data_IF_348935498551
#
_entry.id   IF_348935498551
#
_cell.length_a   1.000
_cell.length_b   1.000
_cell.length_c   1.000
_cell.angle_alpha   90.00
_cell.angle_beta   90.00
_cell.angle_gamma   90.00
#
_symmetry.space_group_name_H-M   'P 1'
#
loop_
_entity.id
_entity.type
_entity.pdbx_description
1 polymer ?
#
# COMPACT_ATOMS: atom_id res chain seq x y z
N UNK A 1 -0.18 -1.10 16.91
CA UNK A 1 1.08 -0.84 16.51
C UNK A 1 1.37 -1.66 14.99
N UNK A 2 2.33 -1.02 14.47
CA UNK A 2 2.32 -2.16 13.29
C UNK A 2 3.32 -3.15 13.72
N UNK A 3 3.56 -4.35 13.39
CA UNK A 3 4.31 -5.68 13.62
C UNK A 3 5.80 -5.72 12.21
N UNK A 4 4.29 -5.87 11.28
CA UNK A 4 4.86 -6.97 9.85
C UNK A 4 4.78 -5.36 8.91
N UNK A 5 5.77 -5.88 7.52
CA UNK A 5 4.74 -5.77 6.34
C UNK A 5 5.55 -6.39 5.21
N UNK A 6 5.06 -6.55 4.72
CA UNK A 6 4.97 -7.37 3.68
C UNK A 6 4.63 -7.07 2.34
N UNK A 7 5.39 -6.94 1.18
CA UNK A 7 5.16 -6.38 -0.19
C UNK A 7 5.91 -7.18 -0.98
N UNK A 8 4.96 -7.52 -2.24
CA UNK A 8 5.20 -8.26 -3.44
C UNK A 8 5.63 -7.25 -4.67
N UNK A 9 6.40 -7.92 -5.76
CA UNK A 9 5.98 -7.23 -6.82
C UNK A 9 5.81 -5.75 -7.27
N UNK A 10 6.22 -4.76 -6.07
CA UNK A 10 6.02 -3.48 -6.13
C UNK A 10 6.68 -2.58 -6.52
N UNK A 11 7.45 -1.66 -7.15
CA UNK A 11 8.30 -0.57 -7.44
C UNK A 11 9.59 -1.54 -7.62
N UNK A 12 10.73 -0.99 -7.12
CA UNK A 12 11.96 -2.06 -6.96
C UNK A 12 12.28 -3.34 -5.84
N UNK A 13 10.85 -3.81 -5.46
CA UNK A 13 10.94 -4.26 -4.44
C UNK A 13 10.39 -5.79 -5.07
N UNK A 14 11.32 -6.80 -5.74
CA UNK A 14 10.63 -8.18 -6.33
C UNK A 14 9.77 -8.88 -5.01
N UNK A 15 10.11 -8.65 -3.60
CA UNK A 15 9.48 -9.12 -2.42
C UNK A 15 10.59 -8.69 -1.19
N UNK A 16 10.00 -8.16 -0.43
CA UNK A 16 10.13 -7.11 0.65
C UNK A 16 9.59 -8.19 2.06
N UNK A 17 9.61 -8.31 3.30
CA UNK A 17 9.39 -8.50 4.77
C UNK A 17 10.41 -7.86 5.50
N UNK A 18 9.59 -7.20 6.38
CA UNK A 18 9.77 -6.24 7.56
C UNK A 18 9.49 -6.47 8.84
N UNK A 19 10.27 -6.54 9.86
CA UNK A 19 9.32 -6.65 11.35
C UNK A 19 10.00 -5.31 11.91
N UNK A 20 8.85 -4.55 12.84
CA UNK A 20 9.27 -3.05 12.85
C UNK A 20 9.39 -3.60 14.68
N UNK A 21 10.29 -2.39 15.40
CA UNK A 21 10.58 -2.29 16.65
C UNK A 21 9.11 -1.66 17.24
N UNK A 22 9.48 -1.93 18.28
CA UNK A 22 7.84 -1.03 19.27
C UNK A 22 7.90 0.24 19.25
N UNK A 23 9.82 1.03 19.00
CA UNK A 23 9.83 2.43 19.11
C UNK A 23 10.08 2.74 17.97
N UNK A 24 11.61 2.56 17.82
CA UNK A 24 12.37 3.51 16.51
C UNK A 24 12.57 2.12 15.65
N UNK A 25 12.27 2.49 14.19
CA UNK A 25 12.81 1.84 13.04
C UNK A 25 13.58 2.71 12.29
N UNK A 26 14.91 1.74 11.96
CA UNK A 26 15.69 2.83 11.02
C UNK A 26 15.81 1.81 10.14
N UNK A 27 15.75 2.69 8.48
CA UNK A 27 15.77 2.36 7.17
C UNK A 27 17.38 2.81 6.71
N UNK A 28 18.26 1.75 6.33
CA UNK A 28 19.62 2.17 5.70
C UNK A 28 20.18 1.55 4.50
N UNK A 29 20.42 2.02 3.56
CA UNK A 29 20.71 1.11 2.63
C UNK A 29 21.50 2.62 1.85
N UNK A 30 22.08 1.66 0.49
CA UNK A 30 22.34 2.58 -0.62
C UNK A 30 21.26 3.42 -1.35
N UNK A 31 21.39 4.61 -2.11
CA UNK A 31 20.75 5.35 -2.88
C UNK A 31 20.14 4.38 -3.58
N UNK A 32 18.92 4.34 -4.41
CA UNK A 32 18.24 3.86 -5.32
C UNK A 32 17.74 2.37 -5.20
N UNK A 33 18.54 2.22 -3.46
CA UNK A 33 17.56 0.94 -3.45
C UNK A 33 16.29 0.81 -2.89
N UNK A 34 15.38 1.60 -3.00
CA UNK A 34 13.99 1.60 -2.36
C UNK A 34 13.15 2.40 -1.04
N UNK A 35 14.14 2.51 -0.30
CA UNK A 35 13.93 3.52 0.71
C UNK A 35 12.75 4.55 0.81
N UNK A 36 12.99 5.08 -0.18
CA UNK A 36 11.47 5.85 -0.04
C UNK A 36 10.69 5.67 -0.72
N UNK A 37 10.85 4.58 -1.53
CA UNK A 37 9.25 3.83 -2.07
C UNK A 37 8.72 2.93 -0.94
N UNK A 38 9.16 2.41 -0.45
CA UNK A 38 8.85 1.97 1.66
C UNK A 38 8.14 2.64 2.10
N UNK A 39 9.24 4.23 2.21
CA UNK A 39 7.85 4.44 3.08
C UNK A 39 7.31 5.40 2.36
N UNK A 40 7.26 5.78 1.68
CA UNK A 40 6.02 6.05 0.35
C UNK A 40 4.88 5.00 0.75
N UNK A 41 5.04 3.28 0.67
CA UNK A 41 4.10 2.68 0.79
C UNK A 41 3.26 2.48 1.96
N UNK A 42 4.82 2.46 3.35
CA UNK A 42 4.24 2.44 4.31
C UNK A 42 2.91 3.66 4.59
N UNK A 43 3.48 4.88 4.34
CA UNK A 43 2.77 6.19 4.31
C UNK A 43 1.18 6.05 4.11
N UNK A 44 1.55 6.02 2.78
CA UNK A 44 0.12 5.78 1.65
C UNK A 44 -1.09 4.36 2.77
N UNK A 45 -0.66 3.61 2.99
CA UNK A 45 -1.18 2.56 3.69
C UNK A 45 -1.47 2.68 4.99
N UNK A 46 -0.83 3.47 6.31
CA UNK A 46 -0.92 3.81 7.69
C UNK A 46 -1.97 5.13 7.45
N UNK A 47 -1.87 6.06 6.52
CA UNK A 47 -2.29 7.33 6.40
C UNK A 47 -3.68 7.08 6.15
N UNK A 48 -3.66 6.08 4.87
CA UNK A 48 -5.82 5.83 4.68
C UNK A 48 -5.95 4.72 5.75
N UNK A 49 -5.49 3.61 6.51
CA UNK A 49 -6.48 3.50 7.77
C UNK A 49 -6.48 4.32 8.66
N UNK A 50 -5.68 5.46 8.98
CA UNK A 50 -6.31 6.35 9.98
C UNK A 50 -7.19 7.55 9.47
N UNK A 51 -7.25 7.90 8.15
CA UNK A 51 -8.17 9.07 7.88
C UNK A 51 -9.10 8.32 7.89
N UNK A 52 -9.48 6.64 7.18
CA UNK A 52 -11.24 6.21 7.06
C UNK A 52 -11.31 5.76 8.41
N UNK A 53 -10.77 5.23 9.39
CA UNK A 53 -11.23 5.17 11.19
C UNK A 53 -11.46 6.51 11.66
N UNK A 54 -11.29 7.96 11.49
CA UNK A 54 -11.61 8.88 11.89
C UNK A 54 -12.87 9.45 11.58
N UNK A 55 -13.12 8.97 10.31
CA UNK A 55 -14.44 9.35 9.72
C UNK A 55 -15.88 8.67 9.62
N UNK A 56 -15.20 7.20 9.80
CA UNK A 56 -16.26 5.77 10.66
C UNK A 56 -16.18 5.78 12.11
N UNK A 57 -16.44 6.81 12.91
CA UNK A 57 -16.19 6.67 14.89
C UNK A 57 -16.90 5.39 15.31
N UNK A 58 -18.06 5.04 14.79
CA UNK A 58 -18.76 3.99 15.09
C UNK A 58 -18.90 2.75 14.10
N UNK A 59 -18.09 2.25 13.27
CA UNK A 59 -18.17 1.46 12.16
C UNK A 59 -16.86 0.89 11.59
N UNK A 60 -16.46 -0.13 11.32
CA UNK A 60 -15.40 -0.39 10.94
C UNK A 60 -15.35 -0.40 9.57
N UNK A 61 -14.26 0.27 8.75
CA UNK A 61 -14.18 0.73 7.32
C UNK A 61 -14.24 -0.70 6.39
N UNK A 62 -14.98 -0.70 5.47
CA UNK A 62 -15.29 -1.82 4.66
C UNK A 62 -14.04 -2.10 3.84
N UNK A 63 -13.26 -3.29 3.77
CA UNK A 63 -12.47 -3.90 3.28
C UNK A 63 -11.92 -3.10 1.64
N UNK A 64 -13.45 -3.36 0.84
CA UNK A 64 -13.34 -2.85 -0.66
C UNK A 64 -12.84 -1.07 -0.28
N UNK A 65 -13.37 -0.46 0.77
CA UNK A 65 -13.18 0.92 0.59
C UNK A 65 -12.08 1.42 1.20
N UNK A 66 -11.82 0.71 1.54
CA UNK A 66 -10.35 0.48 2.14
C UNK A 66 -8.84 0.40 0.85
N UNK A 67 -9.47 -0.42 0.07
CA UNK A 67 -8.68 -0.69 -1.23
C UNK A 67 -8.63 0.23 -2.17
N UNK A 68 -9.66 1.11 -2.03
CA UNK A 68 -9.96 1.73 -3.06
C UNK A 68 -8.99 3.32 -2.71
N UNK A 69 -9.00 3.41 -1.59
CA UNK A 69 -8.65 4.80 -0.59
C UNK A 69 -7.02 4.22 -0.86
N UNK A 70 -6.93 3.30 -0.89
CA UNK A 70 -5.59 2.93 -1.04
C UNK A 70 -5.09 3.17 -2.52
N UNK A 71 -5.44 2.26 -3.16
CA UNK A 71 -5.10 3.00 -4.60
C UNK A 71 -5.02 4.30 -4.53
N UNK A 72 -6.48 5.08 -4.89
CA UNK A 72 -5.95 6.57 -4.54
C UNK A 72 -5.24 7.25 -3.37
N UNK A 73 -4.52 7.01 -2.62
CA UNK A 73 -3.25 7.33 -2.14
C UNK A 73 -2.11 7.08 -2.70
N UNK A 74 -1.97 5.64 -2.95
CA UNK A 74 -0.71 5.43 -3.82
C UNK A 74 -0.48 6.01 -5.14
N UNK A 75 -1.39 6.26 -5.94
CA UNK A 75 -1.28 7.01 -6.99
C UNK A 75 -1.20 8.68 -6.75
N UNK A 76 -1.67 9.53 -5.41
CA UNK A 76 -1.29 10.51 -5.26
C UNK A 76 0.03 10.93 -5.13
N UNK A 77 0.53 9.77 -4.34
CA UNK A 77 1.98 9.64 -3.43
C UNK A 77 2.96 9.14 -4.61
N UNK A 78 2.70 9.19 -5.53
CA UNK A 78 3.68 7.92 -6.29
C UNK A 78 3.70 8.75 -7.77
N UNK A 79 2.31 8.92 -8.20
CA UNK A 79 2.09 9.73 -9.37
C UNK A 79 2.52 9.05 -10.69
N UNK A 80 2.19 7.63 -10.24
CA UNK A 80 2.07 6.63 -11.95
C UNK A 80 0.86 6.91 -12.77
N UNK A 81 1.48 6.98 -13.98
CA UNK A 81 0.54 7.08 -15.19
C UNK A 81 -0.81 6.52 -14.31
N UNK A 82 -1.11 5.29 -14.01
CA UNK A 82 -2.09 4.50 -13.74
C UNK A 82 -1.05 3.31 -12.87
N UNK A 83 -2.07 2.90 -12.28
CA UNK A 83 -1.35 2.17 -10.64
C UNK A 83 -0.87 0.66 -11.05
N UNK A 84 -0.93 0.34 -11.97
CA UNK A 84 -0.67 -0.98 -12.83
C UNK A 84 1.03 -0.42 -12.85
N UNK A 85 1.31 1.34 -12.92
CA UNK A 85 2.35 1.52 -13.01
C UNK A 85 3.90 0.74 -12.03
N UNK A 86 3.05 0.55 -10.77
CA UNK A 86 3.75 0.78 -9.62
C UNK A 86 3.69 -0.78 -9.48
N UNK A 87 3.46 -1.63 -9.84
CA UNK A 87 3.99 -3.56 -10.22
C UNK A 87 5.52 -3.31 -10.32
N UNK A 88 5.60 -4.42 -10.33
CA UNK A 88 7.07 -4.96 -10.62
C UNK A 88 6.80 -6.37 -11.95
N UNK A 89 7.36 -6.64 -13.33
CA UNK A 89 7.16 -7.45 -14.21
C UNK A 89 6.61 -6.95 -15.68
N UNK A 90 6.93 -7.42 -16.08
CA UNK A 90 6.50 -7.73 -17.60
C UNK A 90 5.38 -8.03 -18.00
N UNK A 91 4.29 -6.99 -18.28
CA UNK A 91 2.94 -7.40 -18.53
C UNK A 91 2.18 -8.09 -17.79
N UNK A 92 1.86 -7.63 -16.88
CA UNK A 92 0.98 -7.81 -15.59
C UNK A 92 0.08 -9.29 -15.26
N UNK A 93 1.24 -9.99 -15.21
CA UNK A 93 1.40 -11.58 -15.23
C UNK A 93 1.64 -11.34 -13.77
N UNK A 94 2.40 -11.21 -12.72
CA UNK A 94 2.69 -11.18 -11.26
C UNK A 94 1.46 -10.16 -10.63
N UNK A 95 0.95 -11.28 -9.31
CA UNK A 95 0.19 -9.95 -8.38
C UNK A 95 0.72 -9.46 -7.76
N UNK A 96 0.73 -7.95 -7.67
CA UNK A 96 1.43 -7.29 -6.51
C UNK A 96 0.40 -7.31 -5.15
N UNK A 97 1.18 -7.59 -4.32
CA UNK A 97 0.60 -7.98 -2.67
C UNK A 97 1.55 -6.84 -1.77
N UNK A 98 0.66 -5.68 -1.09
CA UNK A 98 0.58 -5.17 0.39
C UNK A 98 0.12 -5.80 1.29
N UNK A 99 0.92 -6.04 2.46
CA UNK A 99 0.37 -6.92 3.49
C UNK A 99 0.96 -6.10 5.01
N UNK A 100 0.20 -5.12 5.83
CA UNK A 100 0.20 -5.03 6.76
C UNK A 100 -0.14 -5.53 7.98
N UNK A 101 0.84 -6.42 8.88
CA UNK A 101 0.36 -6.91 10.38
C UNK A 101 0.62 -6.07 11.47
N UNK A 102 -0.70 -5.46 12.46
CA UNK A 102 -0.31 -5.21 13.21
C UNK A 102 -0.51 -6.20 14.78
N UNK A 103 0.11 -5.41 15.74
CA UNK A 103 -0.10 -6.54 16.75
C UNK A 103 -1.53 -6.76 17.31
N UNK A 104 -2.63 -5.67 17.01
CA UNK A 104 -4.07 -6.26 16.68
C UNK A 104 -4.74 -6.27 15.75
N UNK A 105 -5.15 -7.43 15.45
CA UNK A 105 -4.89 -8.24 14.28
C UNK A 105 -6.38 -7.36 13.78
N UNK A 106 -6.74 -6.98 14.76
CA UNK A 106 -8.32 -6.19 13.58
C UNK A 106 -7.58 -5.09 12.74
N UNK A 107 -6.55 -4.68 13.16
CA UNK A 107 -5.89 -3.44 11.99
C UNK A 107 -5.16 -4.31 10.97
N UNK A 108 -4.98 -5.57 11.13
CA UNK A 108 -4.76 -6.00 10.04
C UNK A 108 -5.33 -5.81 8.20
N UNK A 109 -4.44 -5.20 7.52
CA UNK A 109 -4.66 -5.36 5.80
C UNK A 109 -3.61 -5.36 4.71
N UNK A 110 -4.59 -6.40 3.73
CA UNK A 110 -4.27 -6.80 2.45
C UNK A 110 -4.61 -5.68 1.67
N UNK A 111 -3.81 -5.61 0.54
CA UNK A 111 -4.24 -5.29 -0.75
C UNK A 111 -3.51 -5.49 -1.58
N UNK A 112 -4.33 -5.96 -3.21
CA UNK A 112 -3.63 -6.54 -4.16
C UNK A 112 -4.67 -5.65 -5.48
N UNK A 113 -3.55 -4.83 -5.82
CA UNK A 113 -4.01 -4.04 -6.88
C UNK A 113 -4.24 -5.03 -8.09
N UNK A 114 -5.49 -4.73 -8.74
CA UNK A 114 -5.90 -5.33 -9.90
C UNK A 114 -5.08 -4.78 -11.05
N UNK A 115 -4.32 -5.40 -12.07
CA UNK A 115 -3.26 -4.55 -12.90
C UNK A 115 -4.41 -4.20 -13.99
N UNK A 116 -5.88 -3.74 -13.77
CA UNK A 116 -6.63 -3.58 -14.72
C UNK A 116 -7.28 -2.09 -14.81
N UNK A 117 -7.43 -1.66 -13.53
CA UNK A 117 -7.47 0.03 -13.41
C UNK A 117 -6.76 0.86 -14.46
N UNK A 118 -6.74 0.93 -15.56
CA UNK A 118 -7.23 2.48 -16.49
C UNK A 118 -7.68 3.12 -15.17
N UNK A 119 -6.93 4.12 -15.05
CA UNK A 119 -7.71 5.44 -14.69
C UNK A 119 -9.28 5.84 -15.79
N UNK A 120 -10.36 4.95 -15.46
CA UNK A 120 -11.16 5.33 -16.49
C UNK A 120 -12.45 4.35 -15.60
N UNK A 121 -12.74 5.33 -14.94
CA UNK A 121 -13.96 5.54 -14.12
C UNK A 121 -14.42 6.51 -15.64
N UNK A 122 -14.94 6.10 -16.43
CA UNK A 122 -15.99 6.95 -17.30
C UNK A 122 -17.45 7.32 -16.29
N UNK A 123 -17.01 8.16 -15.90
CA UNK A 123 -18.35 9.12 -15.55
C UNK A 123 -19.01 9.34 -16.83
N UNK A 124 -19.65 8.73 -17.57
CA UNK A 124 -21.03 9.21 -18.62
C UNK A 124 -21.61 10.29 -17.44
N UNK A 125 -21.25 11.67 -18.43
CA UNK A 125 -21.91 12.66 -18.36
C UNK A 125 -23.50 12.46 -19.76
#
# INVERSE_FOLDING_TARGET
MLNNLTVKNLTVFPEIQLQFSQNLNVIVGENGTGKTHLLKILYSALATSGEEGRKSPNGTPTKTLLQTRLADKLIHVFRPDYLGRLTRGEQGRERCDIKLHFQDSRFNFAFSPSLRTESGFLINR
#
